data_IF_801319338160
#
_entry.id   IF_801319338160
#
_cell.length_a   1.000
_cell.length_b   1.000
_cell.length_c   1.000
_cell.angle_alpha   90.00
_cell.angle_beta   90.00
_cell.angle_gamma   90.00
#
_symmetry.space_group_name_H-M   'P 1'
#
loop_
_entity.id
_entity.type
_entity.pdbx_description
1 polymer ?
#
# COMPACT_ATOMS: atom_id res chain seq x y z
N UNK A 1 1.16 57.94 3.80
CA UNK A 1 2.70 56.66 3.98
C UNK A 1 2.17 55.64 4.83
N UNK A 2 1.21 55.29 5.78
CA UNK A 2 0.61 53.77 6.37
C UNK A 2 -0.05 53.13 5.35
N UNK A 3 -0.92 53.69 4.25
CA UNK A 3 -1.91 52.94 3.36
C UNK A 3 -0.40 51.73 2.61
N UNK A 4 0.35 52.92 2.19
CA UNK A 4 1.51 51.72 1.41
C UNK A 4 2.29 50.92 2.07
N UNK A 5 2.24 50.79 3.78
CA UNK A 5 3.19 50.09 4.37
C UNK A 5 1.98 48.65 4.87
N UNK A 6 0.80 49.34 5.09
CA UNK A 6 -0.58 48.15 4.93
C UNK A 6 -0.62 47.17 4.04
N UNK A 7 -0.78 47.98 2.82
CA UNK A 7 -0.55 46.98 1.10
C UNK A 7 0.15 46.50 0.93
N UNK A 8 1.76 46.41 1.58
CA UNK A 8 2.77 45.69 1.29
C UNK A 8 2.26 44.13 2.42
N UNK A 9 1.79 44.63 3.48
CA UNK A 9 2.18 43.78 4.86
C UNK A 9 0.92 42.73 4.63
N UNK A 10 -0.05 42.99 3.33
CA UNK A 10 -1.36 42.55 3.18
C UNK A 10 -0.91 41.27 1.61
N UNK A 11 -0.02 42.26 1.17
CA UNK A 11 0.08 41.38 -0.10
C UNK A 11 1.75 40.26 0.29
N UNK A 12 2.20 40.56 1.05
CA UNK A 12 3.40 39.24 1.96
C UNK A 12 2.34 38.50 2.69
N UNK A 13 1.10 38.62 3.31
CA UNK A 13 0.68 37.57 4.53
C UNK A 13 -0.10 36.68 2.93
N UNK A 14 -0.79 37.30 2.03
CA UNK A 14 -1.37 36.51 0.66
C UNK A 14 -0.38 35.82 0.12
N UNK A 15 0.54 36.38 -0.14
CA UNK A 15 2.37 35.17 -0.69
C UNK A 15 2.24 34.65 0.33
N UNK A 16 1.86 34.65 1.36
CA UNK A 16 2.70 33.43 2.41
C UNK A 16 1.63 32.39 2.21
N UNK A 17 0.35 32.69 2.43
CA UNK A 17 -0.86 31.79 2.36
C UNK A 17 -1.10 30.85 0.86
N UNK A 18 -0.23 31.57 0.08
CA UNK A 18 0.20 30.88 -1.69
C UNK A 18 1.14 30.18 -1.41
N UNK A 19 2.24 30.64 -1.37
CA UNK A 19 2.90 29.40 -0.77
C UNK A 19 3.18 28.05 -0.09
N UNK A 20 2.43 28.30 0.97
CA UNK A 20 1.73 27.28 2.06
C UNK A 20 0.72 26.46 1.32
N UNK A 21 -0.28 27.02 0.77
CA UNK A 21 -1.61 25.89 -0.15
C UNK A 21 -0.59 25.22 -1.45
N UNK A 22 0.26 26.00 -2.00
CA UNK A 22 1.15 25.60 -3.29
C UNK A 22 2.35 24.59 -3.37
N UNK A 23 2.75 24.86 -2.02
CA UNK A 23 3.96 24.14 -1.71
C UNK A 23 4.14 23.46 -0.75
N UNK A 24 3.37 23.77 0.51
CA UNK A 24 3.47 22.67 1.79
C UNK A 24 2.50 22.10 2.04
N UNK A 25 1.11 22.60 1.70
CA UNK A 25 0.10 21.31 1.86
C UNK A 25 0.04 20.35 0.63
N UNK A 26 0.14 20.35 -0.22
CA UNK A 26 0.66 19.33 -1.46
C UNK A 26 1.35 18.29 -0.75
N UNK A 27 2.78 18.97 -0.22
CA UNK A 27 4.04 18.25 0.28
C UNK A 27 3.45 17.23 1.69
N UNK A 28 2.80 17.70 2.43
CA UNK A 28 2.70 17.18 3.59
C UNK A 28 1.61 15.78 3.40
N UNK A 29 0.37 15.99 2.43
CA UNK A 29 -0.82 15.42 2.01
C UNK A 29 0.23 14.09 1.11
N UNK A 30 1.15 14.62 0.19
CA UNK A 30 2.07 13.29 0.06
C UNK A 30 2.57 12.03 0.88
N UNK A 31 2.65 12.54 1.95
CA UNK A 31 3.79 11.75 3.19
C UNK A 31 2.25 11.25 3.80
N UNK A 32 1.09 11.00 3.54
CA UNK A 32 -0.08 10.35 5.02
C UNK A 32 0.34 9.06 4.49
N UNK A 33 0.58 8.59 5.53
CA UNK A 33 0.63 6.71 5.75
C UNK A 33 -0.88 6.49 5.33
N UNK A 34 -1.04 5.58 4.81
CA UNK A 34 -2.29 4.55 4.21
C UNK A 34 -2.19 3.32 5.08
N UNK A 35 -3.23 2.84 5.40
CA UNK A 35 -2.94 1.52 6.51
C UNK A 35 -3.77 0.45 5.79
N UNK A 36 -3.53 -0.25 5.44
CA UNK A 36 -4.30 -1.72 5.63
C UNK A 36 -4.28 -2.85 6.74
N UNK A 37 -5.39 -3.15 6.93
CA UNK A 37 -5.76 -4.08 8.32
C UNK A 37 -6.73 -5.36 7.52
N UNK A 38 -6.30 -6.56 8.54
CA UNK A 38 -6.93 -7.32 8.81
C UNK A 38 -6.96 -8.38 9.67
N UNK A 39 -7.71 -8.18 11.04
CA UNK A 39 -7.31 -9.41 12.47
C UNK A 39 -6.21 -8.24 12.82
N UNK A 40 -5.28 -8.97 13.27
CA UNK A 40 -4.01 -8.91 13.88
C UNK A 40 -3.04 -8.49 12.72
N UNK A 41 -2.97 -8.41 11.90
CA UNK A 41 -1.99 -7.82 10.80
C UNK A 41 -2.39 -6.44 9.71
N UNK A 42 -0.98 -5.70 10.45
CA UNK A 42 -1.60 -4.17 9.79
C UNK A 42 -0.27 -3.72 9.05
N UNK A 43 -0.72 -3.03 7.76
CA UNK A 43 0.54 -2.96 7.34
C UNK A 43 0.47 -1.50 6.52
N UNK A 44 1.74 -0.55 7.40
CA UNK A 44 1.70 0.46 6.82
C UNK A 44 2.40 1.14 5.82
N UNK A 45 1.71 1.82 4.53
CA UNK A 45 2.55 2.17 3.33
C UNK A 45 1.79 3.63 3.48
N UNK A 46 2.80 4.04 2.25
CA UNK A 46 3.17 5.78 1.62
C UNK A 46 3.25 5.57 -0.29
N UNK A 47 2.33 6.24 -0.78
CA UNK A 47 2.48 6.31 -2.05
C UNK A 47 2.39 8.11 -2.45
N UNK A 48 3.00 8.57 -3.16
CA UNK A 48 2.95 9.23 -4.15
C UNK A 48 1.67 9.17 -5.47
N UNK A 49 1.08 10.79 -5.47
CA UNK A 49 -0.54 10.59 -6.22
C UNK A 49 -0.21 10.68 -7.41
N UNK A 50 0.89 9.94 -8.28
CA UNK A 50 0.73 9.03 -9.51
C UNK A 50 0.30 8.21 -9.30
N UNK A 51 -0.86 8.04 -10.51
CA UNK A 51 -1.69 6.52 -10.32
C UNK A 51 -0.95 5.12 -10.33
N UNK A 52 0.26 5.20 -11.49
CA UNK A 52 0.92 3.94 -11.18
C UNK A 52 1.59 3.58 -10.05
N UNK A 53 1.99 4.51 -8.86
CA UNK A 53 2.57 4.21 -7.71
C UNK A 53 1.62 4.28 -6.50
N UNK A 54 0.51 4.31 -7.01
CA UNK A 54 -0.69 4.43 -6.12
C UNK A 54 -1.02 2.47 -6.06
N UNK A 55 -0.74 2.17 -7.46
CA UNK A 55 -1.44 0.60 -7.70
C UNK A 55 -0.03 -0.02 -7.24
N UNK A 56 1.01 -0.08 -7.60
CA UNK A 56 2.40 -0.09 -6.95
C UNK A 56 2.46 -0.69 -5.66
N UNK A 57 2.36 0.12 -4.83
CA UNK A 57 1.93 0.67 -3.49
C UNK A 57 1.03 0.14 -2.62
N UNK A 58 -0.15 0.01 -3.64
CA UNK A 58 -1.11 -0.98 -2.93
C UNK A 58 -0.86 -2.35 -2.94
N UNK A 59 -0.11 -3.16 -4.24
CA UNK A 59 0.44 -4.46 -4.42
C UNK A 59 1.04 -4.83 -3.82
N UNK A 60 2.48 -3.85 -3.31
CA UNK A 60 3.46 -4.16 -2.47
C UNK A 60 2.32 -4.77 -0.57
N UNK A 61 1.60 -3.61 -0.27
CA UNK A 61 0.84 -3.55 1.18
C UNK A 61 0.07 -4.82 1.00
N UNK A 62 -0.50 -5.40 -0.27
CA UNK A 62 -1.44 -6.44 0.29
C UNK A 62 -0.54 -7.98 0.14
N UNK A 63 0.68 -7.77 -0.66
CA UNK A 63 1.10 -8.96 -0.44
C UNK A 63 2.05 -9.31 0.56
N UNK A 64 2.41 -8.07 1.29
CA UNK A 64 3.05 -8.02 2.85
C UNK A 64 1.89 -8.28 3.52
N UNK A 65 0.56 -7.74 3.72
CA UNK A 65 -0.91 -8.25 4.37
C UNK A 65 -0.65 -9.32 4.06
N UNK A 66 -0.73 -10.34 3.03
CA UNK A 66 -0.88 -11.74 2.75
C UNK A 66 0.58 -12.69 3.63
N UNK A 67 1.55 -12.45 3.60
CA UNK A 67 2.78 -12.95 3.81
C UNK A 67 2.32 -13.21 5.73
N UNK A 68 1.70 -11.97 5.83
CA UNK A 68 1.76 -11.39 7.58
C UNK A 68 0.61 -12.53 7.99
N UNK A 69 -0.89 -12.83 7.35
CA UNK A 69 -2.34 -13.20 7.04
C UNK A 69 -1.49 -14.86 7.38
N UNK A 70 -0.38 -15.51 6.58
CA UNK A 70 0.38 -16.79 6.26
C UNK A 70 0.55 -17.02 8.03
N UNK A 71 1.43 -16.07 8.32
CA UNK A 71 2.31 -16.45 9.82
C UNK A 71 1.08 -16.57 10.98
N UNK A 72 0.47 -15.67 10.49
CA UNK A 72 -1.19 -15.73 11.45
C UNK A 72 -1.84 -17.06 11.77
N UNK A 73 -2.06 -17.75 10.55
CA UNK A 73 -2.26 -19.19 9.89
C UNK A 73 -1.84 -19.73 10.60
N UNK A 74 -1.02 -20.18 10.05
CA UNK A 74 0.01 -21.10 10.97
C UNK A 74 0.07 -21.65 12.25
N UNK A 75 0.09 -20.44 13.09
CA UNK A 75 -0.34 -20.19 15.08
C UNK A 75 -1.86 -20.74 14.63
N UNK A 76 -2.68 -20.33 14.17
CA UNK A 76 -3.77 -20.50 14.51
C UNK A 76 -4.77 -20.57 13.08
N UNK A 77 -4.61 -21.66 12.44
CA UNK A 77 -5.48 -21.66 11.39
C UNK A 77 -7.29 -21.60 11.42
N UNK A 78 -7.71 -20.84 10.88
CA UNK A 78 -8.97 -19.71 11.14
C UNK A 78 -9.23 -19.56 9.35
N UNK A 79 -10.68 -20.30 8.81
CA UNK A 79 -11.34 -20.20 7.99
C UNK A 79 -11.43 -18.57 7.16
N UNK A 80 -11.72 -17.99 8.07
CA UNK A 80 -11.37 -16.12 7.45
C UNK A 80 -10.52 -15.87 7.25
N UNK A 81 -8.95 -16.13 7.94
CA UNK A 81 -7.55 -15.59 7.59
C UNK A 81 -7.44 -16.59 5.84
N UNK A 82 -8.05 -17.80 5.97
CA UNK A 82 -7.67 -18.52 4.86
C UNK A 82 -8.17 -18.01 3.59
N UNK A 83 -9.45 -17.79 3.68
CA UNK A 83 -10.38 -16.92 2.34
C UNK A 83 -9.66 -15.65 2.13
N UNK A 84 -9.13 -14.96 3.40
CA UNK A 84 -8.57 -13.44 3.16
C UNK A 84 -7.00 -13.58 2.37
N UNK A 85 -6.25 -14.54 2.64
CA UNK A 85 -5.30 -15.05 1.89
C UNK A 85 -5.24 -15.77 0.60
N UNK A 86 -6.25 -16.33 0.55
CA UNK A 86 -7.02 -16.84 -1.47
C UNK A 86 -7.45 -15.44 -2.30
N UNK A 87 -8.02 -14.76 -1.42
CA UNK A 87 -8.81 -13.58 -2.14
C UNK A 87 -7.03 -12.56 -2.83
N UNK A 88 -5.97 -12.27 -1.65
CA UNK A 88 -4.79 -11.26 -1.57
C UNK A 88 -4.51 -12.05 -3.08
N UNK A 89 -3.95 -13.67 -2.94
CA UNK A 89 -3.51 -13.99 -3.89
C UNK A 89 -4.06 -13.82 -5.51
N UNK A 90 -5.40 -14.40 -5.05
CA UNK A 90 -6.12 -14.16 -7.00
C UNK A 90 -5.89 -12.53 -7.35
N UNK A 91 -5.72 -11.83 -6.41
CA UNK A 91 -5.72 -10.54 -6.87
C UNK A 91 -4.32 -9.85 -7.07
N UNK A 92 -3.28 -10.79 -6.28
CA UNK A 92 -2.33 -9.71 -6.42
C UNK A 92 -0.90 -10.73 -6.01
N UNK A 93 -0.85 -11.71 -6.14
CA UNK A 93 -0.09 -13.16 -6.44
C UNK A 93 0.69 -12.47 -7.28
N UNK A 94 2.16 -13.22 -7.21
CA UNK A 94 3.49 -13.38 -8.31
C UNK A 94 2.97 -13.84 -9.57
N UNK A 95 3.57 -12.85 -10.78
CA UNK A 95 3.28 -13.86 -11.83
C UNK A 95 3.97 -15.23 -12.07
N UNK A 96 5.07 -15.30 -11.47
CA UNK A 96 5.69 -16.41 -11.19
C UNK A 96 5.46 -17.55 -10.15
N UNK A 97 4.17 -17.05 -9.29
CA UNK A 97 3.36 -18.17 -9.26
C UNK A 97 2.34 -18.43 -9.89
N UNK A 98 1.80 -17.66 -11.00
CA UNK A 98 0.69 -18.28 -11.81
C UNK A 98 1.40 -19.39 -12.91
N UNK A 99 2.80 -19.34 -12.80
CA UNK A 99 3.52 -19.55 -14.05
C UNK A 99 3.92 -21.03 -13.64
N UNK A 100 4.57 -21.39 -12.72
CA UNK A 100 4.90 -22.42 -11.89
C UNK A 100 3.70 -22.98 -11.60
N UNK A 101 2.92 -23.34 -10.64
CA UNK A 101 1.53 -23.55 -10.54
C UNK A 101 0.89 -24.13 -11.51
N UNK A 102 0.29 -25.57 -11.68
CA UNK A 102 -1.02 -26.12 -12.49
C UNK A 102 -2.34 -25.21 -11.75
N UNK A 103 -3.09 -25.15 -12.31
CA UNK A 103 -4.46 -24.27 -12.09
C UNK A 103 -4.97 -25.19 -10.96
N UNK A 104 -5.32 -26.44 -10.73
CA UNK A 104 -5.57 -26.96 -9.34
C UNK A 104 -4.48 -26.79 -8.22
N UNK A 105 -3.32 -26.34 -7.99
CA UNK A 105 -2.59 -26.11 -7.19
C UNK A 105 -2.60 -24.34 -7.40
N UNK A 106 -2.95 -24.09 -7.78
CA UNK A 106 -3.60 -22.24 -7.48
C UNK A 106 -4.74 -22.24 -6.23
N UNK A 107 -5.70 -22.98 -6.90
CA UNK A 107 -6.80 -22.73 -6.08
C UNK A 107 -6.91 -23.13 -4.62
N UNK A 108 -5.52 -24.16 -3.94
CA UNK A 108 -4.94 -25.05 -3.04
C UNK A 108 -4.31 -23.95 -2.29
N UNK A 109 -4.78 -23.47 -1.05
CA UNK A 109 -4.58 -23.00 0.11
C UNK A 109 -3.22 -23.37 0.67
N UNK A 110 -3.26 -24.81 0.80
CA UNK A 110 -2.23 -25.01 1.57
C UNK A 110 -0.94 -25.12 0.38
N UNK A 111 -0.87 -25.02 -0.84
CA UNK A 111 0.15 -24.98 -1.39
C UNK A 111 0.20 -23.70 -1.24
N UNK A 112 -0.34 -22.42 -1.75
CA UNK A 112 -0.29 -21.12 -1.58
C UNK A 112 0.50 -20.91 -0.16
N UNK A 113 0.50 -21.79 0.86
CA UNK A 113 1.07 -21.25 2.21
C UNK A 113 2.71 -22.01 1.74
N UNK A 114 2.14 -23.01 1.50
CA UNK A 114 3.79 -23.70 1.03
C UNK A 114 4.83 -23.06 0.49
N UNK A 115 4.05 -21.93 -0.69
CA UNK A 115 5.35 -21.20 -1.22
C UNK A 115 4.98 -19.81 -1.55
N UNK A 116 4.39 -19.13 -0.08
CA UNK A 116 4.34 -18.18 0.10
C UNK A 116 4.93 -17.02 -0.14
N UNK A 117 6.40 -17.01 0.24
CA UNK A 117 7.34 -15.73 -0.04
C UNK A 117 7.78 -15.89 -1.62
N UNK A 118 7.02 -16.78 -2.47
CA UNK A 118 7.19 -16.19 -3.66
C UNK A 118 5.66 -15.79 -4.41
N UNK A 119 4.68 -16.48 -4.02
CA UNK A 119 4.00 -16.17 -4.40
C UNK A 119 3.52 -14.33 -3.76
N UNK A 120 3.80 -14.42 -2.83
CA UNK A 120 3.75 -12.81 -1.76
C UNK A 120 4.93 -12.27 -2.31
N UNK A 121 5.53 -12.11 -2.81
CA UNK A 121 7.36 -11.53 -2.87
C UNK A 121 6.89 -9.92 -3.17
N UNK A 122 7.02 -9.48 -2.00
CA UNK A 122 6.64 -7.61 -3.12
C UNK A 122 7.93 -6.95 -3.41
N UNK A 123 8.65 -7.47 -3.85
CA UNK A 123 9.88 -7.42 -4.70
C UNK A 123 9.84 -7.27 -6.17
N UNK A 124 9.25 -8.20 -6.35
CA UNK A 124 8.84 -7.99 -8.41
C UNK A 124 8.48 -6.92 -9.09
N UNK A 125 7.94 -5.86 -8.11
CA UNK A 125 7.34 -4.89 -8.78
C UNK A 125 9.65 -3.83 -8.87
N UNK A 126 10.10 -3.72 -8.88
CA UNK A 126 11.22 -3.20 -8.43
C UNK A 126 12.60 -4.02 -9.45
N UNK A 127 12.58 -4.75 -10.73
CA UNK A 127 13.73 -4.63 -11.51
C UNK A 127 13.48 -4.17 -12.80
#
# INVERSE_FOLDING_TARGET
>A
MEERKTAVIVLSIVALIGIYFFVVAPYINLKKAHTISFKDCTISFYYRYSIDTTEDAYYVAQNQLGLCLCKAYDKKPDTTIGKQIMKIYFKYGSVIAHDTLNREQRDNLDTVLKHRDEVFNPKILWD
#
